data_IF_560376530596
#
_entry.id   IF_560376530596
#
_cell.length_a   1.000
_cell.length_b   1.000
_cell.length_c   1.000
_cell.angle_alpha   90.00
_cell.angle_beta   90.00
_cell.angle_gamma   90.00
#
_symmetry.space_group_name_H-M   'P 1'
#
loop_
_entity.id
_entity.type
_entity.pdbx_description
1 polymer ?
#
# COMPACT_ATOMS: atom_id res chain seq x y z
N UNK A 1 -4.22 -51.48 -45.60
CA UNK A 1 -4.25 -51.16 -44.07
C UNK A 1 -2.87 -50.74 -43.83
N UNK A 2 -2.83 -49.60 -43.02
CA UNK A 2 -1.62 -48.83 -42.79
C UNK A 2 -0.64 -49.50 -41.86
N UNK A 3 0.37 -49.41 -43.10
CA UNK A 3 1.84 -50.16 -43.20
C UNK A 3 2.49 -48.93 -41.60
N UNK A 4 2.15 -48.25 -40.73
CA UNK A 4 2.32 -47.16 -39.86
C UNK A 4 3.55 -47.59 -38.81
N UNK A 5 3.26 -48.84 -38.21
CA UNK A 5 3.63 -49.08 -37.22
C UNK A 5 4.91 -50.08 -37.05
N UNK A 6 5.94 -49.81 -38.16
CA UNK A 6 7.15 -50.27 -37.63
C UNK A 6 7.62 -49.66 -36.18
N UNK A 7 8.54 -51.03 -35.66
CA UNK A 7 8.76 -50.52 -34.60
C UNK A 7 9.97 -49.18 -34.65
N UNK A 8 10.47 -48.48 -35.66
CA UNK A 8 11.57 -47.60 -35.73
C UNK A 8 10.09 -46.45 -35.50
N UNK A 9 9.02 -46.29 -36.52
CA UNK A 9 8.42 -45.18 -36.82
C UNK A 9 7.64 -45.11 -35.55
N UNK A 10 6.91 -45.91 -34.54
CA UNK A 10 6.34 -45.83 -33.16
C UNK A 10 7.25 -44.76 -32.75
N UNK A 11 8.41 -45.62 -32.34
CA UNK A 11 9.47 -44.70 -31.41
C UNK A 11 9.77 -43.24 -31.43
N UNK A 12 10.12 -43.06 -32.99
CA UNK A 12 10.02 -41.66 -33.69
C UNK A 12 9.01 -40.59 -32.98
N UNK A 13 7.65 -40.84 -33.24
CA UNK A 13 6.35 -40.55 -32.85
C UNK A 13 6.33 -40.71 -31.39
N UNK A 14 7.13 -41.39 -30.86
CA UNK A 14 6.42 -41.64 -29.02
C UNK A 14 7.44 -40.48 -28.74
N UNK A 15 8.51 -40.32 -29.07
CA UNK A 15 9.67 -39.50 -29.14
C UNK A 15 9.37 -38.04 -28.94
N UNK A 16 8.93 -37.90 -30.43
CA UNK A 16 8.09 -36.62 -30.93
C UNK A 16 7.01 -35.61 -29.82
N UNK A 17 5.78 -37.14 -29.23
CA UNK A 17 4.87 -36.59 -28.49
C UNK A 17 5.41 -36.46 -27.02
N UNK A 18 6.57 -37.59 -26.56
CA UNK A 18 7.07 -37.29 -24.90
C UNK A 18 7.57 -35.87 -25.23
N UNK A 19 8.84 -35.17 -26.17
CA UNK A 19 9.15 -33.85 -25.90
C UNK A 19 8.34 -33.31 -26.14
N UNK A 20 7.69 -32.91 -26.75
CA UNK A 20 6.22 -32.35 -27.11
C UNK A 20 5.63 -31.78 -25.78
N UNK A 21 4.98 -32.83 -25.00
CA UNK A 21 4.61 -32.89 -23.47
C UNK A 21 5.75 -32.42 -22.48
N UNK A 22 6.99 -32.46 -22.74
CA UNK A 22 8.11 -32.06 -21.42
C UNK A 22 7.78 -30.71 -22.03
N UNK A 23 7.76 -30.38 -23.22
CA UNK A 23 8.54 -29.03 -23.14
C UNK A 23 7.09 -27.67 -22.92
N UNK A 24 5.98 -28.34 -22.87
CA UNK A 24 4.33 -27.55 -22.88
C UNK A 24 4.57 -27.62 -21.17
N UNK A 25 4.98 -28.85 -20.36
CA UNK A 25 5.11 -28.38 -19.06
C UNK A 25 6.49 -27.44 -18.32
N UNK A 26 7.28 -27.42 -19.27
CA UNK A 26 8.42 -26.09 -18.77
C UNK A 26 8.00 -25.07 -19.16
N UNK A 27 7.30 -24.59 -20.21
CA UNK A 27 6.20 -23.51 -20.94
C UNK A 27 5.44 -23.31 -19.52
N UNK A 28 4.64 -24.40 -19.52
CA UNK A 28 3.99 -24.19 -17.88
C UNK A 28 4.45 -23.24 -16.97
N UNK A 29 5.16 -24.05 -16.14
CA UNK A 29 6.53 -23.98 -15.32
C UNK A 29 7.07 -22.30 -15.10
N UNK A 30 7.56 -22.23 -16.26
CA UNK A 30 8.24 -21.06 -16.39
C UNK A 30 7.18 -19.34 -16.44
N UNK A 31 6.56 -19.55 -16.85
CA UNK A 31 4.64 -18.80 -17.30
C UNK A 31 4.00 -18.28 -16.27
N UNK A 32 3.32 -19.81 -15.44
CA UNK A 32 2.63 -19.49 -14.36
C UNK A 32 3.15 -19.96 -12.97
N UNK A 33 4.08 -20.83 -12.96
CA UNK A 33 4.84 -20.88 -11.83
C UNK A 33 5.55 -20.62 -10.99
N UNK A 34 7.08 -20.01 -11.69
CA UNK A 34 8.02 -19.55 -11.45
C UNK A 34 8.24 -18.42 -11.19
N UNK A 35 6.91 -17.16 -12.03
CA UNK A 35 6.97 -15.87 -11.51
C UNK A 35 6.36 -15.75 -9.88
N UNK A 36 5.53 -16.67 -9.25
CA UNK A 36 4.88 -16.86 -7.92
C UNK A 36 6.11 -16.99 -7.40
N UNK A 37 6.87 -17.91 -7.55
CA UNK A 37 8.54 -18.47 -6.72
C UNK A 37 8.79 -17.43 -6.56
N UNK A 38 9.29 -16.48 -7.62
CA UNK A 38 10.55 -15.05 -7.52
C UNK A 38 9.45 -14.02 -6.76
N UNK A 39 8.57 -13.64 -7.03
CA UNK A 39 7.92 -12.88 -5.93
C UNK A 39 7.67 -12.86 -4.70
N UNK A 40 7.43 -14.46 -4.45
CA UNK A 40 7.27 -14.32 -2.85
C UNK A 40 9.06 -14.43 -2.21
N UNK A 41 10.15 -14.73 -3.09
CA UNK A 41 11.51 -15.36 -2.72
C UNK A 41 11.83 -13.68 -2.38
N UNK A 42 10.89 -12.52 -3.15
CA UNK A 42 11.26 -10.77 -2.74
C UNK A 42 11.02 -10.45 -2.45
N UNK A 43 9.95 -11.00 -1.03
CA UNK A 43 9.05 -10.62 -0.07
C UNK A 43 7.71 -9.76 -0.43
N UNK A 44 7.55 -10.27 -1.69
CA UNK A 44 6.36 -9.41 -2.23
C UNK A 44 4.97 -10.73 -1.62
N UNK A 45 4.04 -10.15 -2.44
CA UNK A 45 2.65 -10.90 -2.27
C UNK A 45 2.65 -11.22 -4.14
N UNK A 46 2.37 -12.61 -4.21
CA UNK A 46 2.01 -12.66 -5.43
C UNK A 46 0.45 -13.17 -5.85
N UNK A 47 -0.62 -12.13 -6.54
CA UNK A 47 -1.31 -12.44 -6.47
C UNK A 47 -1.52 -13.43 -7.95
N UNK A 48 -1.98 -14.68 -7.95
CA UNK A 48 -2.44 -15.74 -9.17
C UNK A 48 -3.71 -15.42 -9.67
N UNK A 49 -4.74 -15.01 -9.23
CA UNK A 49 -5.52 -14.22 -10.26
C UNK A 49 -5.26 -13.31 -11.27
N UNK A 50 -4.67 -12.19 -10.67
CA UNK A 50 -4.29 -10.92 -11.72
C UNK A 50 -2.71 -10.90 -12.53
N UNK A 51 -1.85 -12.31 -11.71
CA UNK A 51 -0.58 -12.66 -12.05
C UNK A 51 0.24 -11.47 -11.72
N UNK A 52 0.07 -10.74 -10.69
CA UNK A 52 0.65 -9.80 -10.21
C UNK A 52 1.69 -10.00 -9.17
N UNK A 53 3.09 -9.42 -8.80
CA UNK A 53 3.57 -9.22 -7.98
C UNK A 53 3.75 -8.06 -7.50
N UNK A 54 2.92 -8.00 -6.08
CA UNK A 54 2.51 -6.58 -5.36
C UNK A 54 3.30 -6.83 -3.88
N UNK A 55 4.02 -5.36 -3.89
CA UNK A 55 4.69 -4.99 -2.66
C UNK A 55 3.71 -4.70 -0.92
N UNK A 56 4.00 -5.60 -0.47
CA UNK A 56 2.82 -5.61 0.88
C UNK A 56 3.10 -4.47 1.60
N UNK A 57 2.06 -3.53 2.19
CA UNK A 57 2.07 -2.26 2.29
C UNK A 57 1.69 -2.20 3.98
N UNK A 58 2.42 -1.40 5.06
CA UNK A 58 2.07 -1.90 6.48
C UNK A 58 1.04 -0.86 6.69
N UNK A 59 -0.14 -0.96 7.32
CA UNK A 59 -0.67 0.04 6.76
C UNK A 59 -0.77 1.14 7.53
N UNK A 60 0.01 0.76 9.27
CA UNK A 60 0.37 1.99 9.71
C UNK A 60 1.59 3.06 9.25
N UNK A 61 2.04 2.62 8.32
CA UNK A 61 3.25 3.42 7.80
C UNK A 61 2.67 4.58 6.88
N UNK A 62 1.85 3.83 6.21
CA UNK A 62 1.11 5.17 5.70
C UNK A 62 0.49 6.48 6.02
N UNK A 63 -0.65 5.61 7.34
CA UNK A 63 -1.65 5.87 7.89
C UNK A 63 -1.08 6.66 9.35
N UNK A 64 0.08 6.87 9.22
CA UNK A 64 1.04 7.33 10.80
C UNK A 64 0.00 6.81 11.76
N UNK A 65 -0.52 5.46 12.22
CA UNK A 65 -1.75 5.60 13.24
C UNK A 65 -0.54 4.46 13.79
N UNK A 66 -0.57 4.49 15.52
CA UNK A 66 0.05 3.43 16.43
C UNK A 66 -0.14 2.27 15.92
N UNK A 67 1.07 1.13 16.15
CA UNK A 67 0.08 -0.51 15.47
C UNK A 67 -0.21 -0.94 17.15
N UNK A 68 -1.11 -1.64 16.70
CA UNK A 68 -2.12 -2.32 18.17
C UNK A 68 -3.81 -1.42 17.93
N UNK A 69 -3.65 0.15 17.53
CA UNK A 69 -4.93 0.69 17.85
C UNK A 69 -5.65 0.49 16.92
N UNK A 70 -6.83 0.46 16.98
CA UNK A 70 -8.37 0.82 16.01
C UNK A 70 -8.34 1.63 15.78
N UNK A 71 -9.00 2.24 14.21
CA UNK A 71 -9.04 3.30 13.57
C UNK A 71 -9.89 4.62 14.59
N UNK A 72 -10.70 4.03 15.50
CA UNK A 72 -11.84 4.63 16.41
C UNK A 72 -11.11 5.42 16.86
N UNK A 73 -10.00 4.75 18.08
CA UNK A 73 -9.06 4.74 19.06
C UNK A 73 -8.13 5.73 18.63
N UNK A 74 -7.77 5.49 18.01
CA UNK A 74 -6.87 6.63 17.02
C UNK A 74 -7.38 8.34 16.34
N UNK A 75 -8.45 8.01 15.83
CA UNK A 75 -9.47 9.38 15.72
C UNK A 75 -9.84 9.74 17.15
N UNK A 76 -10.90 9.40 17.95
CA UNK A 76 -10.80 10.05 19.37
C UNK A 76 -9.76 10.78 19.55
N UNK A 77 -8.53 9.92 20.03
CA UNK A 77 -6.79 10.81 20.43
C UNK A 77 -6.68 11.98 19.71
N UNK A 78 -6.54 12.12 18.57
CA UNK A 78 -6.49 13.03 17.65
C UNK A 78 -7.53 14.38 17.77
N UNK A 79 -9.00 13.91 17.73
CA UNK A 79 -10.16 14.49 17.86
C UNK A 79 -9.80 15.27 19.18
N UNK A 80 -9.08 14.93 20.07
CA UNK A 80 -9.29 15.32 21.95
C UNK A 80 -7.89 16.36 21.72
N UNK A 81 -6.52 16.08 21.28
CA UNK A 81 -5.90 17.16 20.94
C UNK A 81 -5.77 17.97 20.13
N UNK A 82 -7.03 18.20 19.23
CA UNK A 82 -7.28 19.18 18.28
C UNK A 82 -8.38 20.39 19.27
N UNK A 83 -8.80 19.59 20.10
CA UNK A 83 -9.62 20.69 21.11
C UNK A 83 -9.05 21.40 21.70
N UNK A 84 -8.09 20.80 22.47
CA UNK A 84 -6.76 21.32 23.04
C UNK A 84 -6.18 22.38 22.72
N UNK A 85 -5.83 22.21 21.18
CA UNK A 85 -5.49 23.13 20.17
C UNK A 85 -6.41 24.45 20.26
N UNK A 86 -7.41 24.14 19.73
CA UNK A 86 -8.14 24.94 19.44
C UNK A 86 -8.65 26.32 20.53
N UNK A 87 -8.54 25.58 21.79
CA UNK A 87 -9.12 26.46 23.55
C UNK A 87 -7.66 27.07 23.03
N UNK A 88 -6.13 26.72 23.01
CA UNK A 88 -4.82 27.47 23.13
C UNK A 88 -4.75 28.66 22.38
N UNK A 89 -5.70 28.42 20.96
CA UNK A 89 -5.33 29.26 20.15
C UNK A 89 -6.28 30.45 20.53
N UNK A 90 -7.25 30.37 20.83
CA UNK A 90 -8.91 31.18 21.31
C UNK A 90 -8.54 32.17 22.59
N UNK A 91 -7.43 31.45 23.19
CA UNK A 91 -7.23 32.12 24.44
C UNK A 91 -6.07 33.04 24.26
N UNK A 92 -5.30 32.82 23.47
CA UNK A 92 -3.81 33.44 22.70
C UNK A 92 -4.79 34.58 21.81
N UNK A 93 -5.48 34.58 20.60
CA UNK A 93 -6.54 35.22 20.28
C UNK A 93 -7.16 36.51 20.86
N UNK A 94 -7.42 36.02 22.05
CA UNK A 94 -8.19 36.91 22.70
C UNK A 94 -7.20 37.67 24.00
N UNK A 95 -6.10 37.29 23.90
CA UNK A 95 -4.86 38.15 24.39
C UNK A 95 -4.65 38.96 23.80
N UNK A 96 -4.13 38.90 22.61
CA UNK A 96 -3.62 39.61 21.74
C UNK A 96 -4.84 41.03 21.28
N UNK A 97 -6.07 40.59 20.92
CA UNK A 97 -6.99 41.62 20.68
C UNK A 97 -7.12 42.70 21.92
N UNK A 98 -7.22 41.71 23.22
CA UNK A 98 -7.17 42.75 24.35
C UNK A 98 -6.11 43.42 24.56
N UNK A 99 -4.56 43.03 23.79
CA UNK A 99 -3.59 43.94 24.00
C UNK A 99 -3.78 44.98 22.96
N UNK A 100 -4.62 45.15 21.69
CA UNK A 100 -4.45 45.43 20.54
C UNK A 100 -5.03 46.58 21.24
N UNK A 101 -6.31 46.04 21.52
CA UNK A 101 -7.76 47.57 22.46
C UNK A 101 -7.30 48.09 22.77
N UNK A 102 -6.11 48.13 24.31
CA UNK A 102 -5.61 48.70 25.45
C UNK A 102 -4.33 49.66 24.18
N UNK A 103 -3.66 48.97 23.61
CA UNK A 103 -3.00 50.33 22.81
C UNK A 103 -3.61 51.11 22.02
N UNK A 104 -4.70 50.25 21.56
CA UNK A 104 -5.53 51.46 20.55
C UNK A 104 -6.24 52.72 21.58
N UNK A 105 -6.75 52.40 22.79
CA UNK A 105 -6.74 53.21 24.26
C UNK A 105 -6.25 54.04 24.77
N UNK A 106 -4.82 54.17 23.99
CA UNK A 106 -3.51 55.06 24.68
C UNK A 106 -3.30 55.99 23.77
N UNK A 107 -3.49 55.21 22.43
CA UNK A 107 -3.24 56.46 21.05
C UNK A 107 -4.34 57.48 20.81
N UNK A 108 -5.37 56.78 21.40
CA UNK A 108 -6.18 57.74 21.51
C UNK A 108 -6.75 59.21 22.31
N UNK A 109 -6.36 58.61 23.50
CA UNK A 109 -5.68 59.33 24.89
C UNK A 109 -4.71 60.23 24.25
N UNK A 110 -3.94 60.07 23.76
CA UNK A 110 -2.89 60.95 23.28
C UNK A 110 -3.25 61.89 21.95
N UNK A 111 -3.87 61.58 21.19
CA UNK A 111 -4.36 62.27 20.19
C UNK A 111 -5.47 63.59 20.42
N UNK A 112 -6.01 63.08 21.46
CA UNK A 112 -7.22 63.89 21.84
C UNK A 112 -6.80 64.83 23.17
N UNK A 113 -5.40 65.30 22.74
CA UNK A 113 -4.91 66.60 23.53
C UNK A 113 -4.26 67.50 22.35
#
# INVERSE_FOLDING_TARGET
>A
MHRFLSFRRLGIVFLGVFGMIVAGLLVYQQVWVSPGERCEAAGNWYDITTRTCATPIFIPDITGRPIGVSRLEASRAKNAELLVLERQVAAQKKARQDAVNAERARLRAQQGR
#
